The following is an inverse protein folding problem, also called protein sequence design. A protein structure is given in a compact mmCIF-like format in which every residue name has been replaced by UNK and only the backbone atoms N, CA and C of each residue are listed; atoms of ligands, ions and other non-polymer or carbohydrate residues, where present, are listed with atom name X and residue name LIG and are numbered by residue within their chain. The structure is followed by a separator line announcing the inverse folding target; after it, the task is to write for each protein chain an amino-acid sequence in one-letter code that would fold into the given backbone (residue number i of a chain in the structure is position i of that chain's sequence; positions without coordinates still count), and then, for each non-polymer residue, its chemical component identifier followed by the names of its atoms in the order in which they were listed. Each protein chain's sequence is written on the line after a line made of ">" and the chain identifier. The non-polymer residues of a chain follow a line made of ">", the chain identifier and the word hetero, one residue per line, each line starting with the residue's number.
data_IF_011342950228
#
_entry.id   IF_011342950228
#
_cell.length_a   1.000
_cell.length_b   1.000
_cell.length_c   1.000
_cell.angle_alpha   90.00
_cell.angle_beta   90.00
_cell.angle_gamma   90.00
#
_symmetry.space_group_name_H-M   'P 1'
#
loop_
_entity.id
_entity.type
_entity.pdbx_description
1 polymer ?
#
# COMPACT_ATOMS: atom_id res chain seq x y z
N UNK A 1 27.53 10.17 -6.99
CA UNK A 1 28.15 10.57 -5.72
C UNK A 1 27.16 10.64 -5.00
N UNK A 2 26.39 10.01 -4.24
CA UNK A 2 25.22 9.91 -3.78
C UNK A 2 25.09 9.96 -2.42
N UNK A 3 24.99 11.22 -2.17
CA UNK A 3 25.10 11.51 -0.72
C UNK A 3 23.62 11.40 0.29
N UNK A 4 22.91 10.52 0.46
CA UNK A 4 21.21 10.19 0.38
C UNK A 4 21.00 8.65 0.52
N UNK A 5 21.99 8.23 1.14
CA UNK A 5 22.12 6.50 1.41
C UNK A 5 22.39 6.51 2.70
N UNK A 6 21.61 7.23 4.08
CA UNK A 6 20.71 7.01 5.24
C UNK A 6 19.61 5.79 5.03
N UNK A 7 19.27 4.95 6.38
CA UNK A 7 18.60 4.15 6.45
C UNK A 7 17.61 4.25 5.75
N UNK A 8 16.64 3.78 5.16
CA UNK A 8 15.32 4.21 4.69
C UNK A 8 14.56 3.59 5.76
N UNK A 9 14.32 2.42 6.04
CA UNK A 9 13.23 1.42 6.47
C UNK A 9 13.96 1.01 7.72
N UNK A 10 12.77 0.48 8.65
CA UNK A 10 13.31 0.18 10.14
C UNK A 10 12.24 -0.30 10.76
N UNK A 11 12.73 -1.63 11.94
CA UNK A 11 11.83 -2.37 12.34
C UNK A 11 12.31 -2.29 13.74
N UNK A 12 11.25 -2.02 15.11
CA UNK A 12 11.54 -2.66 15.98
C UNK A 12 10.47 -3.36 16.71
N UNK A 13 10.47 -4.49 17.74
CA UNK A 13 9.92 -4.47 18.54
C UNK A 13 10.49 -4.59 19.98
N UNK A 14 8.94 -3.37 20.65
CA UNK A 14 9.46 -2.97 22.12
C UNK A 14 7.77 -3.04 22.73
N UNK A 15 8.40 -4.30 23.92
CA UNK A 15 7.91 -4.58 24.38
C UNK A 15 6.24 -5.33 24.08
N UNK A 16 5.03 -5.14 24.02
CA UNK A 16 4.07 -5.85 23.13
C UNK A 16 3.58 -5.04 21.93
N UNK A 17 4.79 -3.88 21.09
CA UNK A 17 4.44 -3.44 20.14
C UNK A 17 5.55 -3.76 19.15
N UNK A 18 5.35 -3.73 17.74
CA UNK A 18 6.11 -3.93 17.02
C UNK A 18 5.88 -2.54 16.05
N UNK A 19 6.61 -2.10 15.77
CA UNK A 19 7.08 -0.60 14.71
C UNK A 19 7.41 -1.56 14.29
N UNK A 20 7.09 -0.47 12.65
CA UNK A 20 7.88 -0.33 11.16
C UNK A 20 8.13 1.23 10.66
N UNK A 21 8.72 1.39 10.31
CA UNK A 21 9.10 2.73 9.88
C UNK A 21 9.84 2.26 8.24
N UNK A 22 9.22 3.07 6.96
CA UNK A 22 9.38 2.96 5.81
C UNK A 22 9.10 4.61 5.29
N UNK A 23 10.65 4.78 4.06
CA UNK A 23 10.29 5.88 3.54
C UNK A 23 9.66 5.95 2.42
N UNK A 24 8.58 6.60 2.41
CA UNK A 24 7.45 7.21 1.77
C UNK A 24 7.71 7.80 0.45
N UNK A 25 8.66 8.90 0.30
CA UNK A 25 8.81 9.68 -0.36
C UNK A 25 9.23 11.43 -0.09
N UNK A 26 9.97 12.18 -0.77
CA UNK A 26 10.05 13.56 -0.88
C UNK A 26 8.56 14.43 -1.05
N UNK A 27 8.00 15.26 -0.02
CA UNK A 27 6.98 16.03 0.03
C UNK A 27 7.64 17.50 -0.07
N UNK A 28 6.85 18.32 -0.72
CA UNK A 28 6.65 20.24 -0.55
C UNK A 28 5.93 20.45 0.63
N UNK A 29 6.28 21.19 1.26
CA UNK A 29 5.58 21.95 2.28
C UNK A 29 4.85 23.38 1.39
N UNK A 30 3.76 24.01 2.56
CA UNK A 30 3.25 24.73 1.13
C UNK A 30 4.58 26.62 1.22
N UNK A 31 5.71 26.51 1.81
CA UNK A 31 7.14 27.26 1.34
C UNK A 31 7.92 27.01 0.54
N UNK A 32 7.79 25.36 -0.16
CA UNK A 32 8.69 25.11 -0.98
C UNK A 32 9.48 24.31 -0.13
N UNK A 33 9.33 24.43 0.75
CA UNK A 33 10.34 23.49 1.80
C UNK A 33 10.44 21.91 1.32
N UNK A 34 11.66 21.21 0.92
CA UNK A 34 11.29 19.92 0.98
C UNK A 34 11.80 18.73 1.91
N UNK A 35 10.90 17.87 2.61
CA UNK A 35 11.05 16.78 3.53
C UNK A 35 10.59 15.55 3.34
N UNK A 36 11.50 14.72 4.03
CA UNK A 36 11.07 13.28 3.74
C UNK A 36 9.83 12.61 4.51
N UNK A 37 8.71 12.08 3.79
CA UNK A 37 7.55 11.66 4.56
C UNK A 37 8.75 10.36 4.95
N UNK A 38 7.71 9.55 5.90
CA UNK A 38 7.61 8.46 6.16
C UNK A 38 6.29 7.50 6.32
N UNK A 39 5.85 6.40 6.47
CA UNK A 39 4.73 5.52 6.49
C UNK A 39 5.44 4.77 7.53
N UNK A 40 4.82 4.54 8.42
CA UNK A 40 4.50 3.53 9.67
C UNK A 40 3.11 2.71 9.82
N UNK A 41 3.99 1.55 10.60
CA UNK A 41 3.09 0.76 11.10
C UNK A 41 3.12 0.46 12.35
N UNK A 42 2.05 0.40 13.49
CA UNK A 42 1.71 0.13 14.55
C UNK A 42 1.14 -1.47 15.10
N UNK A 43 1.87 -2.26 15.64
CA UNK A 43 1.31 -4.14 15.50
C UNK A 43 1.05 -4.00 16.63
N UNK A 44 0.60 -4.77 17.61
CA UNK A 44 0.39 -5.70 18.67
C UNK A 44 1.02 -7.35 18.65
N UNK A 45 2.14 -7.40 19.33
CA UNK A 45 2.55 -9.04 19.18
C UNK A 45 1.56 -9.58 19.86
N UNK A 46 1.21 -9.26 20.74
CA UNK A 46 0.12 -9.94 21.81
C UNK A 46 -1.05 -10.63 21.03
N UNK A 47 -0.67 -12.20 21.73
CA UNK A 47 -1.74 -13.13 20.70
C UNK A 47 -2.96 -12.95 20.68
N UNK A 48 -3.04 -12.39 22.03
CA UNK A 48 -4.40 -12.41 22.91
C UNK A 48 -5.30 -10.78 22.57
N UNK A 49 -4.55 -9.74 22.06
CA UNK A 49 -4.63 -8.17 21.95
C UNK A 49 -4.50 -7.95 20.45
N UNK A 50 -4.65 -8.59 19.74
CA UNK A 50 -4.23 -8.72 18.08
C UNK A 50 -4.64 -7.69 17.30
N UNK A 51 -3.86 -6.67 16.64
CA UNK A 51 -4.46 -5.10 16.41
C UNK A 51 -3.09 -4.63 15.59
N UNK A 52 -3.24 -3.64 13.80
CA UNK A 52 -2.48 -3.63 13.41
C UNK A 52 -2.90 -2.02 12.94
N UNK A 53 -2.28 -0.92 12.84
CA UNK A 53 -2.78 0.29 12.47
C UNK A 53 -1.44 1.06 11.58
N UNK A 54 -1.76 1.21 10.53
CA UNK A 54 -0.78 2.41 9.83
C UNK A 54 -1.41 3.61 9.22
N UNK A 55 -0.20 4.17 9.38
CA UNK A 55 -0.51 5.94 8.78
C UNK A 55 1.00 6.74 7.81
N UNK A 56 0.86 7.40 7.19
CA UNK A 56 1.71 8.19 6.54
C UNK A 56 1.97 10.03 7.02
N UNK A 57 1.25 9.83 8.43
CA UNK A 57 1.59 11.68 8.47
C UNK A 57 2.63 11.74 9.54
N UNK A 58 4.09 10.95 8.92
CA UNK A 58 5.07 10.93 9.79
C UNK A 58 6.38 11.79 9.14
N UNK A 59 6.87 12.87 9.39
CA UNK A 59 7.98 13.70 8.28
C UNK A 59 9.14 14.40 9.27
N UNK A 60 9.87 14.21 8.37
CA UNK A 60 11.52 14.79 8.68
C UNK A 60 11.26 16.36 8.87
N UNK A 61 12.52 17.07 9.01
CA UNK A 61 12.83 18.29 9.13
C UNK A 61 12.42 18.53 7.58
N UNK A 62 12.62 19.70 7.26
CA UNK A 62 13.00 20.72 6.02
C UNK A 62 14.41 20.87 5.56
N UNK A 63 14.74 19.72 4.79
CA UNK A 63 15.95 19.45 4.14
C UNK A 63 17.20 18.46 5.31
N UNK A 64 16.29 17.57 6.12
CA UNK A 64 16.89 17.01 6.27
C UNK A 64 17.25 15.19 5.60
N UNK A 65 18.26 14.42 5.67
CA UNK A 65 18.42 13.57 4.91
C UNK A 65 17.50 11.93 5.16
N UNK A 66 17.67 11.23 4.11
CA UNK A 66 16.82 10.08 4.68
C UNK A 66 17.23 9.38 6.00
N UNK A 67 16.93 9.15 6.82
CA UNK A 67 16.97 8.89 8.45
C UNK A 67 15.67 8.02 8.95
N UNK A 68 15.52 6.66 8.92
CA UNK A 68 14.57 5.96 9.40
C UNK A 68 14.85 5.93 11.10
N UNK A 69 15.79 5.92 11.76
CA UNK A 69 15.89 5.84 12.69
C UNK A 69 15.58 6.96 13.57
N UNK A 70 16.08 8.52 13.36
CA UNK A 70 15.04 9.48 14.07
C UNK A 70 13.61 9.28 13.58
N UNK A 71 13.03 8.82 12.40
CA UNK A 71 11.69 9.14 12.34
C UNK A 71 11.34 8.04 12.87
N UNK A 72 11.93 7.08 13.71
CA UNK A 72 11.00 5.73 14.42
C UNK A 72 11.27 6.56 16.08
N UNK A 73 11.98 6.98 16.43
CA UNK A 73 12.47 8.29 17.40
C UNK A 73 11.05 8.78 17.49
N UNK A 74 10.47 9.34 16.60
CA UNK A 74 9.86 11.07 16.29
C UNK A 74 8.28 10.25 16.48
N UNK A 75 7.79 8.43 15.54
CA UNK A 75 7.14 7.84 15.92
C UNK A 75 6.83 7.73 17.70
N UNK A 76 7.92 7.00 18.28
CA UNK A 76 7.81 6.13 19.62
C UNK A 76 8.04 7.98 20.44
N UNK A 77 7.84 9.14 20.22
CA UNK A 77 7.91 9.85 20.93
C UNK A 77 6.17 10.52 20.96
N UNK A 78 5.33 10.69 19.56
CA UNK A 78 4.25 10.37 19.53
C UNK A 78 3.59 9.49 19.99
N UNK A 79 3.34 8.14 20.30
CA UNK A 79 3.27 7.02 20.88
C UNK A 79 2.93 7.32 22.51
N UNK A 80 4.68 7.69 22.66
CA UNK A 80 4.36 8.20 24.43
C UNK A 80 3.49 9.17 24.77
N UNK A 81 3.44 10.12 24.02
CA UNK A 81 2.58 11.47 24.29
C UNK A 81 1.14 10.62 24.45
N UNK A 82 0.62 9.97 23.79
CA UNK A 82 -0.64 9.23 23.46
C UNK A 82 -1.08 8.19 24.65
N UNK A 83 0.14 7.78 24.82
CA UNK A 83 0.04 6.67 26.28
C UNK A 83 -0.33 7.46 26.79
N UNK A 84 0.27 8.29 27.38
CA UNK A 84 0.33 9.53 28.93
C UNK A 84 -0.97 10.04 28.57
N UNK A 85 -1.49 10.60 27.36
CA UNK A 85 -3.14 11.12 27.19
C UNK A 85 -3.57 10.44 27.54
N UNK A 86 -3.80 8.97 26.87
CA UNK A 86 -4.98 7.98 27.60
C UNK A 86 -4.93 7.27 29.32
N UNK A 87 -3.93 7.24 29.58
CA UNK A 87 -3.66 7.29 31.36
C UNK A 87 -3.92 8.24 32.35
N UNK A 88 -4.03 9.69 31.64
CA UNK A 88 -4.76 10.68 32.09
C UNK A 88 -6.24 11.19 31.87
N UNK A 89 -6.98 10.22 31.22
CA UNK A 89 -7.88 10.30 30.78
C UNK A 89 -8.90 9.61 32.35
N UNK A 90 -7.84 8.65 32.90
CA UNK A 90 -8.73 7.73 33.70
C UNK A 90 -8.26 8.34 35.49
N UNK A 91 -7.11 9.33 35.22
CA UNK A 91 -6.76 9.97 36.48
C UNK A 91 -7.79 11.05 36.43
N UNK A 92 -7.77 12.02 35.54
CA UNK A 92 -8.80 13.35 35.08
C UNK A 92 -10.33 13.02 33.93
N UNK A 93 -11.13 12.45 34.51
CA UNK A 93 -12.40 12.32 34.14
C UNK A 93 -12.85 13.67 33.99
N UNK A 94 -13.35 13.65 32.50
CA UNK A 94 -13.96 15.52 32.24
C UNK A 94 -12.73 16.13 31.60
N UNK A 95 -11.47 16.32 31.47
CA UNK A 95 -10.47 16.80 30.96
C UNK A 95 -10.28 15.99 29.06
N UNK A 96 -10.10 17.61 28.56
CA UNK A 96 -9.88 17.33 27.13
C UNK A 96 -7.93 17.53 27.24
N UNK A 97 -7.14 16.68 26.24
CA UNK A 97 -6.01 16.36 26.26
C UNK A 97 -5.43 16.91 24.55
N UNK A 98 -4.33 17.49 24.43
CA UNK A 98 -3.89 17.53 22.94
C UNK A 98 -3.93 16.49 22.14
N UNK A 99 -3.10 15.25 22.44
CA UNK A 99 -2.71 14.13 21.90
C UNK A 99 -4.07 13.17 22.08
N UNK A 100 -4.96 13.99 22.53
CA UNK A 100 -6.19 12.54 22.23
C UNK A 100 -6.92 11.91 21.39
N UNK A 101 -6.65 10.89 21.01
CA UNK A 101 -7.12 10.13 19.36
C UNK A 101 -6.43 10.58 18.41
N UNK A 102 -4.90 10.66 18.73
CA UNK A 102 -4.13 10.76 17.43
C UNK A 102 -3.71 9.74 16.97
N UNK A 103 -4.07 8.42 17.46
CA UNK A 103 -4.19 7.17 17.05
C UNK A 103 -5.62 6.21 17.38
N UNK A 104 -5.88 5.25 17.06
CA UNK A 104 -7.24 4.26 17.25
C UNK A 104 -6.79 4.14 18.58
N UNK A 105 -8.09 3.59 19.66
CA UNK A 105 -8.19 3.69 20.84
C UNK A 105 -7.36 2.53 21.29
N UNK A 106 -7.17 1.69 20.70
CA UNK A 106 -6.47 -0.07 21.05
C UNK A 106 -4.68 0.91 21.08
N UNK A 107 -4.42 1.82 20.37
CA UNK A 107 -2.98 1.83 20.04
C UNK A 107 -2.39 2.88 21.12
N UNK A 108 -3.43 3.96 21.51
CA UNK A 108 -3.88 4.56 22.56
C UNK A 108 -2.99 3.99 23.77
N UNK A 109 -4.60 2.79 24.24
CA UNK A 109 -4.14 1.85 25.01
C UNK A 109 -2.76 1.10 25.48
N UNK A 110 -2.36 0.63 24.01
CA UNK A 110 -1.36 -0.32 24.04
C UNK A 110 0.07 0.70 24.27
N UNK A 111 0.10 1.90 23.54
CA UNK A 111 1.07 2.75 23.91
C UNK A 111 1.16 3.01 25.59
N UNK A 112 0.10 3.05 26.44
CA UNK A 112 -0.02 3.53 27.67
C UNK A 112 0.98 2.19 28.84
N UNK A 113 0.52 0.89 28.15
CA UNK A 113 1.45 -0.12 28.76
C UNK A 113 2.66 -0.12 28.34
N UNK A 114 3.20 0.42 27.18
CA UNK A 114 4.92 0.15 26.94
C UNK A 114 5.42 1.69 26.90
N UNK A 115 4.87 2.56 27.89
CA UNK A 115 5.19 3.69 27.62
C UNK A 115 6.41 4.14 28.78
N UNK A 116 7.06 3.34 29.23
CA UNK A 116 8.76 3.43 29.77
C UNK A 116 9.38 3.00 28.55
N UNK A 117 9.11 2.35 27.96
CA UNK A 117 9.96 1.73 26.54
C UNK A 117 9.79 2.47 25.38
N UNK A 118 8.86 3.50 25.22
CA UNK A 118 9.17 3.95 24.47
C UNK A 118 9.28 5.26 24.84
N UNK A 119 9.06 6.01 25.71
CA UNK A 119 9.70 7.35 26.47
C UNK A 119 11.31 7.20 26.57
N UNK A 120 11.75 6.21 26.72
CA UNK A 120 13.46 5.68 26.37
C UNK A 120 13.56 5.85 25.24
N UNK A 121 13.10 4.54 24.41
CA UNK A 121 13.45 5.06 22.84
C UNK A 121 13.59 6.44 22.08
N UNK A 122 12.53 7.18 22.66
CA UNK A 122 12.43 8.65 22.40
C UNK A 122 13.20 9.20 22.62
N UNK A 123 14.01 9.67 23.95
CA UNK A 123 14.62 10.37 24.60
C UNK A 123 16.41 9.98 24.20
N UNK A 124 16.65 8.19 24.18
CA UNK A 124 17.62 8.08 23.60
C UNK A 124 18.71 8.26 22.68
N UNK A 125 20.16 8.70 22.72
CA UNK A 125 20.35 8.59 21.29
C UNK A 125 21.62 7.67 20.86
N UNK A 126 21.25 6.66 21.97
CA UNK A 126 21.78 5.14 21.93
C UNK A 126 21.59 4.84 20.33
N UNK A 127 22.53 3.97 19.20
CA UNK A 127 22.25 3.61 18.11
C UNK A 127 21.12 2.48 17.72
N UNK A 128 20.04 2.57 17.22
CA UNK A 128 18.96 1.55 17.16
C UNK A 128 19.42 0.13 16.67
N UNK A 129 19.32 -0.50 17.42
CA UNK A 129 19.57 -2.00 16.65
C UNK A 129 18.00 -2.80 16.07
N UNK A 130 18.15 -2.79 14.39
CA UNK A 130 16.80 -2.92 14.19
C UNK A 130 16.72 -4.61 14.54
N UNK A 131 14.83 -4.80 14.18
CA UNK A 131 15.37 -6.47 14.31
C UNK A 131 15.49 -7.13 12.58
N UNK A 132 16.55 -7.27 12.63
CA UNK A 132 17.11 -7.90 11.25
C UNK A 132 16.79 -9.07 10.37
N UNK A 133 16.04 -9.80 12.12
CA UNK A 133 15.19 -10.51 11.36
C UNK A 133 13.60 -10.53 11.26
N UNK A 134 13.14 -9.43 11.17
CA UNK A 134 11.61 -9.10 11.10
C UNK A 134 11.68 -7.60 9.74
N UNK A 135 10.83 -8.60 8.95
CA UNK A 135 10.58 -7.28 7.64
C UNK A 135 9.60 -6.33 7.75
N UNK A 136 9.74 -5.06 7.58
CA UNK A 136 8.91 -4.10 7.64
C UNK A 136 7.18 -4.48 7.18
N UNK A 137 6.35 -4.19 7.92
CA UNK A 137 5.01 -4.16 7.27
C UNK A 137 4.91 -3.12 6.30
N UNK A 138 4.85 -3.50 5.56
CA UNK A 138 4.58 -2.05 4.15
C UNK A 138 2.57 -2.41 3.82
N UNK A 139 1.97 -1.56 3.57
CA UNK A 139 0.70 -1.68 3.06
C UNK A 139 1.30 -1.79 1.47
N UNK A 140 0.45 -3.11 1.00
CA UNK A 140 0.86 -3.22 -0.32
C UNK A 140 -1.05 -3.01 -0.62
N UNK A 141 -0.92 -3.00 -2.21
CA UNK A 141 -2.29 -3.12 -2.93
C UNK A 141 -1.73 -4.33 -3.52
N UNK A 142 -2.78 -5.02 -3.74
CA UNK A 142 -2.67 -5.73 -4.88
C UNK A 142 -4.00 -5.24 -5.76
N UNK A 143 -3.68 -5.39 -7.32
CA UNK A 143 -4.76 -5.51 -8.25
C UNK A 143 -5.67 -6.51 -7.88
N UNK A 144 -6.80 -5.93 -8.06
CA UNK A 144 -8.34 -6.73 -8.24
C UNK A 144 -8.83 -6.87 -9.11
N UNK A 145 -8.81 -5.59 -10.07
CA UNK A 145 -9.29 -5.53 -11.60
C UNK A 145 -8.45 -4.20 -12.08
N UNK A 146 -8.75 -4.45 -13.39
CA UNK A 146 -8.34 -3.16 -13.82
C UNK A 146 -9.17 -2.97 -15.54
N UNK A 147 -10.06 -1.89 -15.64
CA UNK A 147 -10.57 -2.65 -16.86
C UNK A 147 -10.40 -1.13 -17.95
N UNK A 148 -10.02 -1.07 -19.16
CA UNK A 148 -10.15 0.11 -19.92
C UNK A 148 -10.59 0.32 -21.17
N UNK A 149 -11.33 1.33 -21.58
CA UNK A 149 -11.59 1.11 -23.05
C UNK A 149 -13.20 0.62 -22.75
N UNK A 150 -13.62 -0.08 -23.51
CA UNK A 150 -14.44 -0.62 -23.86
C UNK A 150 -15.28 -1.49 -22.67
N UNK A 151 -13.84 -2.57 -22.09
CA UNK A 151 -14.58 -2.73 -20.29
C UNK A 151 -14.57 -2.02 -19.24
N UNK A 152 -14.24 -1.02 -19.50
CA UNK A 152 -14.61 -0.01 -18.26
C UNK A 152 -15.84 0.93 -19.11
N UNK A 153 -16.33 0.87 -19.50
CA UNK A 153 -17.61 2.03 -20.00
C UNK A 153 -18.73 1.43 -19.10
N UNK A 154 -19.46 0.37 -18.58
CA UNK A 154 -20.26 -0.19 -17.65
C UNK A 154 -20.03 0.11 -16.32
N UNK A 155 -18.60 0.14 -15.74
CA UNK A 155 -18.33 0.76 -14.56
C UNK A 155 -18.25 2.30 -14.63
N UNK A 156 -17.66 2.84 -15.51
CA UNK A 156 -17.74 4.45 -15.64
C UNK A 156 -19.02 5.15 -15.29
N UNK A 157 -20.05 3.95 -16.40
CA UNK A 157 -21.63 3.98 -16.41
C UNK A 157 -22.10 4.24 -14.94
N UNK A 158 -22.00 3.20 -14.43
CA UNK A 158 -22.47 3.35 -12.67
C UNK A 158 -22.07 4.00 -11.85
N UNK A 159 -20.44 4.64 -12.03
CA UNK A 159 -19.90 5.47 -11.49
C UNK A 159 -20.96 7.25 -11.96
N UNK A 160 -20.89 7.21 -13.09
CA UNK A 160 -22.11 8.72 -13.29
C UNK A 160 -23.34 8.56 -13.12
N UNK A 161 -24.34 7.18 -13.18
CA UNK A 161 -25.86 7.09 -12.65
C UNK A 161 -25.87 7.05 -11.62
N UNK A 162 -24.63 6.16 -10.18
CA UNK A 162 -25.13 5.63 -9.27
C UNK A 162 -24.39 6.01 -8.82
N UNK A 163 -22.99 6.48 -8.44
CA UNK A 163 -22.19 6.84 -8.15
C UNK A 163 -21.37 6.16 -7.75
N UNK A 164 -19.92 7.11 -6.56
CA UNK A 164 -19.00 6.24 -6.54
C UNK A 164 -18.95 4.65 -6.18
N UNK A 165 -19.51 4.65 -4.54
CA UNK A 165 -20.04 3.48 -4.31
C UNK A 165 -20.99 2.40 -4.53
N UNK A 166 -21.80 2.27 -5.67
CA UNK A 166 -22.29 1.78 -6.54
C UNK A 166 -20.98 1.40 -7.34
N UNK A 167 -20.19 2.22 -8.03
CA UNK A 167 -18.84 1.49 -8.68
C UNK A 167 -17.95 0.79 -8.42
N UNK A 168 -17.37 1.24 -6.74
CA UNK A 168 -16.44 0.07 -6.00
C UNK A 168 -17.28 -1.05 -5.59
N UNK A 169 -18.65 -1.29 -5.48
CA UNK A 169 -19.30 -2.67 -4.95
C UNK A 169 -19.55 -3.55 -6.61
N UNK A 170 -19.58 -2.49 -7.51
CA UNK A 170 -19.34 -3.22 -9.17
C UNK A 170 -18.18 -4.02 -9.14
N UNK A 171 -17.10 -3.51 -8.93
CA UNK A 171 -15.44 -3.82 -9.27
C UNK A 171 -15.48 -4.57 -8.20
N UNK A 172 -15.65 -4.92 -6.88
CA UNK A 172 -15.21 -5.52 -5.27
C UNK A 172 -16.05 -7.41 -5.84
N UNK A 173 -16.74 -7.22 -7.44
CA UNK A 173 -17.16 -8.66 -7.49
C UNK A 173 -16.06 -9.10 -8.27
N UNK A 174 -14.80 -8.94 -8.49
CA UNK A 174 -14.16 -9.61 -9.43
C UNK A 174 -12.95 -9.80 -8.03
N UNK A 175 -13.09 -9.54 -6.75
CA UNK A 175 -12.28 -10.04 -5.74
C UNK A 175 -13.03 -11.49 -5.42
N UNK A 176 -11.81 -12.49 -5.36
CA UNK A 176 -12.04 -13.69 -4.71
C UNK A 176 -11.06 -14.11 -3.38
N UNK A 177 -10.84 -13.00 -2.87
CA UNK A 177 -10.18 -13.11 -1.72
C UNK A 177 -8.58 -13.31 -1.81
N UNK A 178 -8.31 -14.75 -1.53
CA UNK A 178 -7.15 -15.35 -1.63
C UNK A 178 -6.66 -15.82 -2.80
N UNK A 179 -7.46 -16.38 -3.72
CA UNK A 179 -7.23 -16.30 -5.16
C UNK A 179 -7.21 -15.12 -6.24
N UNK A 180 -7.54 -14.18 -5.74
CA UNK A 180 -7.08 -12.60 -6.59
C UNK A 180 -5.87 -12.45 -5.83
N UNK A 181 -5.46 -12.49 -4.39
CA UNK A 181 -3.89 -12.50 -3.96
C UNK A 181 -2.73 -12.94 -4.39
N UNK A 182 -2.94 -14.28 -4.48
CA UNK A 182 -2.08 -15.64 -5.50
C UNK A 182 -2.05 -14.90 -6.80
N UNK A 183 -3.02 -14.82 -7.48
CA UNK A 183 -2.95 -14.28 -8.95
C UNK A 183 -2.52 -13.10 -9.28
N UNK A 184 -2.46 -12.13 -8.64
CA UNK A 184 -1.57 -10.87 -7.92
C UNK A 184 -0.10 -10.78 -7.71
N UNK A 185 0.00 -11.76 -6.96
CA UNK A 185 1.44 -12.16 -6.46
C UNK A 185 2.18 -12.86 -7.90
N UNK A 186 1.45 -13.61 -8.20
CA UNK A 186 2.18 -14.47 -9.08
C UNK A 186 2.15 -13.89 -10.88
N UNK A 187 1.54 -12.55 -10.81
CA UNK A 187 1.71 -11.72 -12.10
C UNK A 187 2.19 -10.34 -11.84
N UNK A 188 2.86 -10.01 -10.59
CA UNK A 188 3.51 -8.73 -10.05
C UNK A 188 2.35 -7.70 -10.19
N UNK A 189 1.21 -7.81 -9.76
CA UNK A 189 -0.19 -6.53 -9.89
C UNK A 189 -0.07 -6.85 -8.24
N UNK A 190 1.42 -6.26 -7.71
CA UNK A 190 1.60 -5.96 -6.17
C UNK A 190 2.57 -4.22 -6.28
N UNK A 191 1.76 -3.59 -5.12
CA UNK A 191 2.07 -2.31 -5.31
C UNK A 191 2.54 -1.68 -3.89
N UNK A 192 3.24 -0.96 -3.77
CA UNK A 192 3.83 -0.37 -2.39
C UNK A 192 2.83 1.36 -1.92
N UNK A 193 2.07 0.92 -2.80
CA UNK A 193 0.94 2.15 -3.35
C UNK A 193 0.10 2.27 -3.97
N UNK A 194 -1.48 2.44 -4.51
CA UNK A 194 -2.15 2.54 -5.13
C UNK A 194 -1.74 3.12 -6.53
N UNK A 195 -1.68 2.32 -7.80
CA UNK A 195 -1.52 2.79 -8.91
C UNK A 195 -1.88 3.72 -9.70
N UNK A 196 -1.84 4.73 -8.78
CA UNK A 196 -2.54 5.94 -9.92
C UNK A 196 -2.00 7.02 -10.56
N UNK A 197 -2.73 7.79 -11.65
CA UNK A 197 -1.64 8.53 -12.27
C UNK A 197 -1.92 10.34 -11.94
N UNK A 198 -1.73 11.41 -12.63
CA UNK A 198 -1.76 12.17 -12.24
C UNK A 198 -3.18 12.90 -12.56
N UNK A 199 -3.78 12.31 -13.68
CA UNK A 199 -5.20 12.52 -14.21
C UNK A 199 -6.31 11.55 -13.84
N UNK A 200 -5.76 10.91 -12.43
CA UNK A 200 -7.13 9.85 -12.66
C UNK A 200 -7.39 10.45 -10.60
N UNK A 201 -8.37 10.49 -10.94
CA UNK A 201 -9.43 10.35 -9.66
C UNK A 201 -9.73 9.13 -8.90
N UNK A 202 -9.51 8.94 -7.13
CA UNK A 202 -9.35 8.16 -6.36
C UNK A 202 -10.57 8.22 -5.15
N UNK A 203 -11.39 7.21 -4.92
CA UNK A 203 -12.29 6.72 -3.78
C UNK A 203 -11.97 5.73 -3.21
N UNK A 204 -11.74 6.39 -1.97
CA UNK A 204 -11.22 4.63 -1.01
C UNK A 204 -12.32 4.23 -0.05
N UNK A 205 -12.71 3.27 -0.04
CA UNK A 205 -13.77 2.58 1.10
C UNK A 205 -13.47 1.32 1.76
N UNK A 206 -12.71 1.44 2.65
CA UNK A 206 -12.16 0.41 4.14
C UNK A 206 -11.08 -0.17 3.20
N UNK A 207 -11.16 -1.82 2.79
CA UNK A 207 -9.68 -2.02 2.10
C UNK A 207 -9.62 -1.67 0.84
N UNK A 208 -10.39 -0.83 0.31
CA UNK A 208 -10.14 -0.91 -1.10
C UNK A 208 -10.17 0.49 -1.74
N UNK A 209 -9.08 0.70 -2.36
CA UNK A 209 -8.75 2.26 -3.30
C UNK A 209 -9.63 2.06 -4.98
N UNK A 210 -10.51 2.63 -5.65
CA UNK A 210 -10.78 2.70 -6.46
C UNK A 210 -10.34 3.78 -7.48
N UNK A 211 -9.45 3.50 -8.54
CA UNK A 211 -8.83 4.99 -9.48
C UNK A 211 -9.49 4.83 -10.83
N UNK A 212 -10.20 5.82 -10.98
CA UNK A 212 -10.53 6.08 -12.56
C UNK A 212 -10.50 7.76 -13.29
N UNK A 213 -10.58 7.16 -14.48
CA UNK A 213 -10.42 8.23 -15.22
C UNK A 213 -11.27 8.16 -16.29
N UNK A 214 -12.24 8.95 -16.67
CA UNK A 214 -13.00 9.57 -17.87
C UNK A 214 -12.44 9.86 -19.20
N UNK A 215 -11.01 10.67 -18.47
CA UNK A 215 -10.02 11.39 -19.87
C UNK A 215 -9.48 9.83 -20.79
N UNK A 216 -9.24 9.20 -20.02
CA UNK A 216 -9.00 8.02 -20.48
C UNK A 216 -9.46 6.70 -20.60
N UNK A 217 -10.37 6.47 -20.42
CA UNK A 217 -11.52 5.52 -20.27
C UNK A 217 -11.06 4.18 -19.62
N UNK A 218 -10.71 4.61 -18.25
CA UNK A 218 -10.43 3.74 -17.19
C UNK A 218 -10.41 3.69 -16.18
N UNK A 219 -10.87 2.73 -15.05
CA UNK A 219 -10.92 2.36 -13.73
C UNK A 219 -10.44 1.00 -13.11
N UNK A 220 -9.99 0.95 -12.36
CA UNK A 220 -9.18 -0.05 -11.37
C UNK A 220 -9.46 0.07 -9.85
N UNK A 221 -9.61 -1.07 -9.68
CA UNK A 221 -9.53 -1.41 -7.90
C UNK A 221 -8.50 -2.32 -7.34
N UNK A 222 -7.75 -1.64 -6.25
CA UNK A 222 -6.67 -2.42 -6.05
C UNK A 222 -7.49 -2.30 -4.14
N UNK A 223 -7.16 -3.73 -3.61
CA UNK A 223 -7.90 -3.97 -2.09
C UNK A 223 -5.70 -3.86 -1.46
N UNK A 224 -6.00 -3.21 -0.03
CA UNK A 224 -4.91 -3.40 0.87
C UNK A 224 -5.03 -4.69 1.54
N UNK A 225 -3.52 -5.03 1.23
CA UNK A 225 -3.08 -6.63 1.87
C UNK A 225 -1.80 -6.15 2.87
N UNK A 226 -2.45 -6.80 4.25
CA UNK A 226 -1.27 -6.72 4.87
C UNK A 226 -0.46 -8.06 5.20
N UNK A 227 0.58 -7.71 4.36
CA UNK A 227 2.01 -8.62 4.51
C UNK A 227 3.30 -8.29 4.66
N UNK A 228 4.13 -8.99 5.62
CA UNK A 228 5.29 -8.92 6.49
C UNK A 228 6.19 -8.44 4.71
N UNK A 229 6.90 -7.85 4.52
CA UNK A 229 7.99 -7.91 3.49
C UNK A 229 8.69 -8.93 3.88
N UNK A 230 9.36 -9.43 2.15
CA UNK A 230 9.65 -10.98 1.84
C UNK A 230 10.46 -11.27 2.42
N UNK A 231 10.36 -12.44 3.57
CA UNK A 231 11.81 -12.85 4.15
C UNK A 231 11.45 -14.53 4.05
N UNK A 232 10.85 -14.82 2.95
CA UNK A 232 10.77 -16.23 2.56
C UNK A 232 11.92 -16.87 1.70
N UNK A 233 12.91 -17.43 1.78
CA UNK A 233 13.54 -18.26 1.08
C UNK A 233 13.39 -18.95 0.10
N UNK A 234 12.54 -18.47 -1.32
CA UNK A 234 12.08 -19.24 -1.92
C UNK A 234 13.05 -20.38 -2.39
N UNK A 235 12.94 -21.87 -2.49
CA UNK A 235 14.05 -22.86 -2.91
C UNK A 235 13.52 -22.27 -4.65
N UNK A 236 15.30 -22.14 -5.53
CA UNK A 236 15.26 -21.86 -6.83
C UNK A 236 15.10 -22.82 -7.73
N UNK A 237 13.48 -22.97 -8.23
CA UNK A 237 13.03 -24.03 -8.98
C UNK A 237 13.15 -22.99 -10.45
N UNK A 238 14.37 -24.14 -10.92
CA UNK A 238 15.37 -23.45 -11.97
C UNK A 238 13.97 -23.99 -13.19
N UNK A 239 12.73 -23.43 -13.70
CA UNK A 239 12.25 -23.53 -15.20
C UNK A 239 12.88 -22.56 -16.23
N UNK A 240 14.44 -23.31 -16.45
CA UNK A 240 14.96 -23.40 -17.78
C UNK A 240 14.24 -22.79 -19.41
N UNK A 241 14.60 -21.65 -19.29
CA UNK A 241 14.24 -20.39 -20.57
C UNK A 241 14.67 -21.38 -21.61
N UNK A 242 13.55 -21.70 -22.33
CA UNK A 242 14.24 -22.09 -23.61
C UNK A 242 13.58 -21.67 -24.74
N UNK A 243 14.41 -20.18 -24.57
CA UNK A 243 14.10 -19.31 -26.03
C UNK A 243 13.75 -19.86 -27.58
N UNK A 244 12.53 -19.94 -28.02
CA UNK A 244 12.58 -20.06 -29.82
C UNK A 244 13.04 -18.72 -30.39
N UNK A 245 14.33 -19.09 -30.86
CA UNK A 245 15.15 -18.21 -32.11
C UNK A 245 14.13 -17.39 -32.58
N UNK A 246 13.75 -16.30 -32.66
CA UNK A 246 13.02 -15.10 -33.59
C UNK A 246 14.07 -14.69 -35.03
N UNK A 247 14.04 -15.48 -35.72
CA UNK A 247 15.12 -14.50 -36.94
C UNK A 247 14.02 -13.39 -37.52
N UNK A 248 14.98 -12.27 -37.41
CA UNK A 248 14.31 -11.24 -37.92
C UNK A 248 14.13 -10.93 -39.68
N UNK A 249 12.64 -10.62 -40.08
CA UNK A 249 12.63 -10.39 -41.54
C UNK A 249 11.10 -9.80 -41.43
N UNK A 250 10.95 -8.58 -42.13
CA UNK A 250 9.96 -7.86 -42.91
C UNK A 250 8.38 -7.86 -42.49
N UNK A 251 8.10 -6.98 -42.37
CA UNK A 251 6.73 -6.28 -43.02
C UNK A 251 5.73 -6.65 -42.53
N UNK A 252 4.63 -5.37 -42.38
CA UNK A 252 3.49 -5.22 -43.02
C UNK A 252 2.08 -5.66 -42.10
N UNK A 253 1.37 -4.96 -41.92
CA UNK A 253 -0.15 -4.86 -41.95
C UNK A 253 -1.28 -5.66 -40.32
N UNK A 254 -1.57 -4.51 -40.16
CA UNK A 254 -2.72 -4.66 -39.57
C UNK A 254 -4.19 -5.90 -39.85
N UNK A 255 -4.66 -6.71 -39.04
CA UNK A 255 -6.27 -6.64 -39.40
C UNK A 255 -6.26 -7.57 -38.06
N UNK A 256 -7.55 -7.37 -37.20
CA UNK A 256 -8.45 -7.75 -36.82
C UNK A 256 -9.62 -9.29 -37.53
N UNK A 257 -9.90 -10.46 -36.93
CA UNK A 257 -10.40 -11.40 -37.20
C UNK A 257 -12.07 -11.16 -36.58
N UNK A 258 -13.46 -10.63 -37.13
CA UNK A 258 -14.82 -10.70 -36.91
C UNK A 258 -15.05 -11.91 -36.70
N UNK A 259 -16.22 -12.36 -35.80
CA UNK A 259 -16.73 -13.70 -35.82
C UNK A 259 -18.30 -14.16 -36.88
N UNK A 260 -18.66 -15.11 -36.61
CA UNK A 260 -18.64 -16.02 -38.17
C UNK A 260 -20.45 -16.56 -38.66
N UNK A 261 -20.28 -16.32 -39.90
CA UNK A 261 -21.44 -16.70 -40.65
C UNK A 261 -21.30 -17.42 -41.62
N UNK A 262 -21.73 -18.62 -41.92
CA UNK A 262 -22.17 -19.51 -43.22
C UNK A 262 -23.94 -19.35 -43.58
N UNK A 263 -24.24 -20.42 -44.49
CA UNK A 263 -23.46 -20.24 -46.06
C UNK A 263 -24.79 -19.39 -46.93
N UNK A 264 -25.26 -20.49 -48.00
CA UNK A 264 -25.12 -21.44 -48.94
C UNK A 264 -25.24 -20.85 -50.39
N UNK A 265 -24.35 -21.66 -51.44
CA UNK A 265 -24.61 -21.42 -52.92
C UNK A 265 -23.77 -21.69 -54.07
N UNK A 266 -24.31 -22.92 -54.79
CA UNK A 266 -23.47 -23.46 -56.15
C UNK A 266 -22.40 -23.65 -56.05
N UNK A 267 -22.39 -24.86 -56.27
CA UNK A 267 -20.61 -25.67 -57.37
C UNK A 267 -21.32 -25.49 -58.60
N UNK A 268 -21.09 -25.56 -59.81
CA UNK A 268 -19.67 -25.18 -60.46
C UNK A 268 -19.77 -25.60 -62.21
N UNK A 269 -18.66 -24.77 -63.28
CA UNK A 269 -18.24 -25.71 -63.51
C UNK A 269 -16.79 -25.44 -63.44
N UNK A 270 -15.64 -25.91 -64.55
CA UNK A 270 -15.50 -27.23 -64.78
C UNK A 270 -15.03 -27.40 -66.44
N UNK A 271 -13.24 -27.41 -66.24
CA UNK A 271 -12.43 -28.02 -66.93
C UNK A 271 -11.17 -27.18 -66.77
#
# INVERSE_FOLDING_TARGET
>A
MDVNAGQRDMVLTIGTLRLSVVYAGMVSDESGGRRCQYRYMVESTDPEAPGAYSNDDLFAGVGDPVDAERAMRALSSYLSAAGEAFGLRFAYPGREFENKRMFPEWVDEAAYQNAEELATLALNDEELIPDETTPPHHERYISVVFHQGDDAEETLRILDEQGLQAALEHLARWDFGDETEYAAEANGYVYDAPPTGDADREYTDGEYVMSYSHAFGHVGLVRKVEKPASGVDMPETTLQQRSPRRSSSDRSAWTTPAEPHLPPGLEPPGR
#
